data_IF_127251407374
#
_entry.id   IF_127251407374
#
_cell.length_a   1.000
_cell.length_b   1.000
_cell.length_c   1.000
_cell.angle_alpha   90.00
_cell.angle_beta   90.00
_cell.angle_gamma   90.00
#
_symmetry.space_group_name_H-M   'P 1'
#
loop_
_entity.id
_entity.type
_entity.pdbx_description
1 polymer ?
#
# COMPACT_ATOMS: atom_id res chain seq x y z
N UNK A 1 7.76 1.24 8.39
CA UNK A 1 6.20 1.40 7.93
C UNK A 1 5.45 2.41 8.08
N UNK A 2 6.32 3.90 7.76
CA UNK A 2 5.53 4.74 8.49
C UNK A 2 4.59 5.63 7.65
N UNK A 3 4.56 4.85 5.96
CA UNK A 3 4.20 5.73 4.69
C UNK A 3 2.05 5.88 5.68
N UNK A 4 2.04 4.68 5.71
CA UNK A 4 0.07 4.29 6.10
C UNK A 4 -0.35 4.96 7.24
N UNK A 5 0.54 4.83 8.39
CA UNK A 5 0.29 5.49 9.41
C UNK A 5 0.33 6.66 9.40
N UNK A 6 1.38 7.86 8.60
CA UNK A 6 1.27 9.19 8.41
C UNK A 6 0.32 9.62 7.10
N UNK A 7 -0.72 9.21 6.54
CA UNK A 7 -1.19 8.93 5.67
C UNK A 7 -2.77 9.23 6.23
N UNK A 8 -3.16 10.74 5.75
CA UNK A 8 -4.99 11.04 6.33
C UNK A 8 -5.91 10.05 5.22
N UNK A 9 -5.49 9.36 4.40
CA UNK A 9 -6.30 8.50 3.67
C UNK A 9 -5.55 7.29 3.34
N UNK A 10 -6.56 5.94 2.53
CA UNK A 10 -6.13 5.02 2.22
C UNK A 10 -5.19 5.28 1.07
N UNK A 11 -4.22 4.75 0.55
CA UNK A 11 -3.21 4.86 -0.38
C UNK A 11 -3.25 3.49 -1.66
N UNK A 12 -2.90 4.24 -3.16
CA UNK A 12 -3.09 3.58 -3.82
C UNK A 12 -1.88 2.76 -4.29
N UNK A 13 -1.40 1.45 -4.31
CA UNK A 13 0.11 0.99 -5.07
C UNK A 13 1.05 1.91 -5.47
N UNK A 14 0.40 2.85 -6.24
CA UNK A 14 0.96 3.58 -7.44
C UNK A 14 1.64 4.71 -6.42
N UNK A 15 0.59 5.10 -5.49
CA UNK A 15 1.40 6.42 -4.32
C UNK A 15 2.38 5.66 -3.24
N UNK A 16 2.13 3.92 -2.86
CA UNK A 16 3.34 3.73 -2.36
C UNK A 16 4.81 3.83 -3.20
N UNK A 17 4.31 3.19 -4.42
CA UNK A 17 6.16 3.30 -5.34
C UNK A 17 6.46 5.00 -5.12
N UNK A 18 5.75 6.00 -5.31
CA UNK A 18 5.92 7.46 -5.16
C UNK A 18 6.89 7.91 -4.31
N UNK A 19 6.06 7.41 -3.12
CA UNK A 19 6.08 7.79 -1.67
C UNK A 19 7.84 6.87 -1.53
N UNK A 20 8.27 6.07 -2.17
CA UNK A 20 9.58 4.87 -1.93
C UNK A 20 10.44 5.00 -2.63
N UNK A 21 10.44 6.25 -3.76
CA UNK A 21 11.32 6.27 -4.44
C UNK A 21 11.25 5.06 -5.85
N UNK A 22 9.96 4.30 -5.57
CA UNK A 22 10.12 2.96 -6.71
C UNK A 22 9.60 3.59 -8.08
N UNK A 23 10.52 2.99 -9.32
CA UNK A 23 10.04 3.40 -9.90
C UNK A 23 8.53 3.49 -10.42
N UNK A 24 7.76 4.15 -10.90
CA UNK A 24 6.11 3.85 -11.81
C UNK A 24 5.97 3.37 -13.28
N UNK A 25 6.33 2.16 -12.71
CA UNK A 25 6.33 1.50 -14.28
C UNK A 25 4.81 0.27 -13.57
N UNK A 26 4.40 -0.08 -14.76
CA UNK A 26 3.18 -1.04 -14.86
C UNK A 26 3.33 -2.51 -14.21
N UNK A 27 4.38 -3.02 -13.89
CA UNK A 27 5.22 -3.95 -13.30
C UNK A 27 5.90 -3.38 -11.85
N UNK A 28 5.90 -2.68 -11.18
CA UNK A 28 6.68 -2.48 -10.16
C UNK A 28 5.12 -2.06 -9.35
N UNK A 29 4.29 -1.32 -10.36
CA UNK A 29 3.08 -1.10 -8.89
C UNK A 29 2.21 -2.39 -9.00
N UNK A 30 2.03 -3.16 -10.07
CA UNK A 30 1.61 -4.65 -9.79
C UNK A 30 2.14 -5.37 -8.71
N UNK A 31 3.70 -5.58 -8.45
CA UNK A 31 4.78 -5.82 -7.51
C UNK A 31 4.61 -5.06 -6.14
N UNK A 32 4.39 -3.77 -6.15
CA UNK A 32 3.74 -3.10 -4.96
C UNK A 32 2.67 -3.53 -4.23
N UNK A 33 1.49 -3.66 -5.42
CA UNK A 33 0.20 -4.33 -5.01
C UNK A 33 -0.05 -5.54 -4.45
N UNK A 34 0.65 -6.66 -5.08
CA UNK A 34 0.95 -8.19 -4.65
C UNK A 34 1.41 -8.13 -2.94
N UNK A 35 2.67 -7.29 -2.90
CA UNK A 35 3.49 -7.03 -1.49
C UNK A 35 2.63 -6.13 -0.41
N UNK A 36 1.56 -5.67 -0.79
CA UNK A 36 0.52 -4.81 -0.06
C UNK A 36 -0.65 -5.74 0.71
N UNK A 37 -1.13 -6.62 -0.42
CA UNK A 37 -1.48 -8.18 -0.02
C UNK A 37 -1.55 -9.29 0.66
N UNK A 38 -0.23 -9.63 0.81
CA UNK A 38 0.88 -9.99 2.21
C UNK A 38 0.88 -9.17 2.82
N UNK A 39 0.88 -8.58 2.95
CA UNK A 39 1.00 -7.81 4.59
C UNK A 39 -0.71 -7.31 5.15
N UNK A 40 -1.60 -7.50 3.96
CA UNK A 40 -2.73 -8.08 4.85
C UNK A 40 -3.32 -9.63 5.07
N UNK A 41 -2.41 -10.44 4.84
CA UNK A 41 -2.47 -12.05 5.06
C UNK A 41 -2.09 -11.65 6.99
N UNK A 42 -0.98 -10.79 7.07
CA UNK A 42 -0.02 -10.71 8.33
C UNK A 42 -0.67 -9.80 9.13
N UNK A 43 -1.88 -9.18 8.49
CA UNK A 43 -2.65 -8.38 9.70
C UNK A 43 -2.22 -6.60 9.73
N UNK A 44 -1.10 -6.52 9.25
CA UNK A 44 -0.54 -4.96 9.31
C UNK A 44 -0.71 -4.23 7.94
N UNK A 45 -1.58 -4.58 7.05
CA UNK A 45 -2.56 -3.58 6.23
C UNK A 45 -3.85 -4.13 6.21
N UNK A 46 -4.86 -3.45 5.70
CA UNK A 46 -6.38 -3.45 5.08
C UNK A 46 -6.17 -3.19 3.66
N UNK A 47 -7.18 -3.74 3.24
CA UNK A 47 -7.98 -2.97 2.07
C UNK A 47 -9.21 -2.75 2.41
N UNK A 48 -9.69 -1.42 2.26
CA UNK A 48 -10.52 -0.47 2.71
C UNK A 48 -11.84 -1.00 1.80
N UNK A 49 -11.29 -0.62 0.24
CA UNK A 49 -11.60 -0.50 -0.80
C UNK A 49 -11.00 -1.12 -1.87
N UNK A 50 -11.45 -2.11 -3.12
CA UNK A 50 -10.82 -2.54 -3.90
C UNK A 50 -9.72 -1.72 -4.52
N UNK A 51 -8.24 -2.08 -4.02
CA UNK A 51 -7.20 -1.40 -4.54
C UNK A 51 -6.61 -0.33 -3.89
N UNK A 52 -7.40 -0.44 -2.47
CA UNK A 52 -6.89 1.11 -1.27
C UNK A 52 -6.29 0.66 -0.02
N UNK A 53 -5.43 0.51 -0.15
CA UNK A 53 -4.81 0.38 1.32
C UNK A 53 -4.34 0.93 2.51
N UNK A 54 -4.76 0.96 3.65
CA UNK A 54 -4.57 1.32 5.05
C UNK A 54 -3.68 0.92 6.09
N UNK A 55 -3.31 1.61 7.07
CA UNK A 55 -2.98 0.71 8.37
C UNK A 55 -4.60 0.22 8.85
N UNK A 56 -4.47 -0.83 9.53
CA UNK A 56 -5.18 -1.73 10.25
C UNK A 56 -5.64 -0.47 11.45
N UNK A 57 -7.08 0.08 11.84
CA UNK A 57 -6.96 0.71 12.68
C UNK A 57 -7.18 0.12 14.20
N UNK A 58 -6.77 0.35 15.01
CA UNK A 58 -7.08 -0.54 16.67
C UNK A 58 -8.17 -0.53 17.23
#
# INVERSE_FOLDING_TARGET
MALFASADAPLRARRVCEATDLEIAPNSVNNTRLKLKRLIERGTSVETEQGLFAQPRP
#
